data_IF_247049096197
#
_entry.id   IF_247049096197
#
_cell.length_a   1.000
_cell.length_b   1.000
_cell.length_c   1.000
_cell.angle_alpha   90.00
_cell.angle_beta   90.00
_cell.angle_gamma   90.00
#
_symmetry.space_group_name_H-M   'P 1'
#
loop_
_entity.id
_entity.type
_entity.pdbx_description
1 polymer ?
#
# COMPACT_ATOMS: atom_id res chain seq x y z
N UNK A 1 2.68 18.02 22.64
CA UNK A 1 2.08 16.83 22.96
C UNK A 1 2.72 15.75 21.70
N UNK A 2 3.28 14.71 21.54
CA UNK A 2 3.20 14.00 20.77
C UNK A 2 2.03 12.94 19.86
N UNK A 3 2.01 12.81 18.47
CA UNK A 3 1.05 12.30 18.14
C UNK A 3 1.03 10.97 18.84
N UNK A 4 -0.40 10.20 18.66
CA UNK A 4 -0.49 8.94 18.98
C UNK A 4 -0.17 8.00 18.44
N UNK A 5 -0.08 6.58 18.51
CA UNK A 5 0.39 5.49 16.97
C UNK A 5 -1.05 5.31 16.09
N UNK A 6 -2.39 5.61 16.93
CA UNK A 6 -3.31 5.72 16.09
C UNK A 6 -3.71 7.30 15.01
N UNK A 7 -3.19 8.35 15.25
CA UNK A 7 -2.88 9.35 14.65
C UNK A 7 -1.99 9.56 13.58
N UNK A 8 -1.10 8.54 13.83
CA UNK A 8 0.76 8.22 12.94
C UNK A 8 -0.15 6.65 11.92
N UNK A 9 -0.96 6.41 12.28
CA UNK A 9 -1.45 5.47 11.47
C UNK A 9 -2.35 5.70 10.48
N UNK A 10 -3.36 6.78 10.88
CA UNK A 10 -3.82 7.37 10.05
C UNK A 10 -3.19 8.43 9.01
N UNK A 11 -2.70 9.25 9.22
CA UNK A 11 -1.67 9.93 8.49
C UNK A 11 -0.84 9.09 7.43
N UNK A 12 -0.49 7.65 8.00
CA UNK A 12 -0.18 6.82 6.77
C UNK A 12 -1.08 5.57 6.02
N UNK A 13 -2.75 6.42 6.51
CA UNK A 13 -3.89 5.92 5.51
C UNK A 13 -4.58 4.29 6.03
N UNK A 14 -3.65 3.98 7.46
CA UNK A 14 -4.17 2.79 7.75
C UNK A 14 -5.90 3.03 8.21
N UNK A 15 -6.21 2.12 7.43
CA UNK A 15 -7.73 1.89 8.24
C UNK A 15 -7.98 2.10 10.13
N UNK A 16 -8.71 2.86 10.66
CA UNK A 16 -9.08 2.78 11.82
C UNK A 16 -9.20 1.67 12.60
N UNK A 17 -9.57 0.19 12.38
CA UNK A 17 -9.76 -0.92 13.07
C UNK A 17 -8.59 -1.69 12.63
N UNK A 18 -7.70 -1.09 11.68
CA UNK A 18 -6.25 -1.55 12.00
C UNK A 18 -5.29 -2.53 13.17
N UNK A 19 -5.46 -3.37 13.28
CA UNK A 19 -4.52 -3.78 14.83
C UNK A 19 -3.45 -4.12 14.41
N UNK A 20 -2.18 -3.47 15.16
CA UNK A 20 -0.84 -3.68 15.50
C UNK A 20 -0.33 -4.58 16.24
N UNK A 21 -0.28 -6.00 16.29
CA UNK A 21 -0.04 -6.91 17.00
C UNK A 21 1.38 -7.10 17.42
N UNK A 22 2.06 -5.73 18.66
CA UNK A 22 3.18 -5.24 18.29
C UNK A 22 3.15 -4.61 19.71
N UNK A 23 4.15 -4.38 20.33
CA UNK A 23 4.79 -3.72 21.49
C UNK A 23 5.26 -2.18 21.25
N UNK A 24 4.57 -0.82 21.91
CA UNK A 24 4.48 0.58 21.64
C UNK A 24 5.87 0.53 20.54
N UNK A 25 7.10 0.32 21.13
CA UNK A 25 8.39 0.77 20.30
C UNK A 25 8.29 0.21 18.43
N UNK A 26 7.77 -0.99 18.70
CA UNK A 26 7.74 -1.78 17.54
C UNK A 26 6.59 -1.10 16.32
N UNK A 27 5.46 -0.69 16.77
CA UNK A 27 4.49 -0.05 16.35
C UNK A 27 4.86 1.28 15.70
N UNK A 28 5.40 1.84 16.63
CA UNK A 28 6.67 3.22 16.22
C UNK A 28 6.99 3.01 14.94
N UNK A 29 7.58 1.77 14.81
CA UNK A 29 8.74 1.68 13.99
C UNK A 29 8.25 0.97 12.53
N UNK A 30 6.83 0.06 12.88
CA UNK A 30 5.85 -0.02 11.78
C UNK A 30 5.28 0.78 11.11
N UNK A 31 4.68 1.87 11.68
CA UNK A 31 3.96 3.04 11.21
C UNK A 31 5.14 3.95 10.36
N UNK A 32 6.09 4.07 11.15
CA UNK A 32 7.17 5.33 10.67
C UNK A 32 7.84 4.46 9.30
N UNK A 33 7.81 3.45 9.09
CA UNK A 33 8.57 2.56 7.58
C UNK A 33 7.60 2.68 6.78
N UNK A 34 6.31 2.29 7.16
CA UNK A 34 5.23 2.16 6.20
C UNK A 34 5.49 2.45 5.11
N UNK A 35 4.92 1.72 3.88
CA UNK A 35 4.45 2.78 2.73
C UNK A 35 2.71 2.54 3.39
N UNK A 36 1.90 4.00 3.04
CA UNK A 36 1.13 4.37 3.08
C UNK A 36 -0.05 2.89 2.42
N UNK A 37 -1.14 2.41 3.28
CA UNK A 37 -1.64 1.40 2.33
C UNK A 37 -2.51 2.18 1.16
N UNK A 38 -3.04 3.69 0.82
CA UNK A 38 -3.68 3.78 -0.32
C UNK A 38 -2.53 4.15 -1.35
N UNK A 39 -1.61 4.69 -0.92
CA UNK A 39 -0.63 5.00 -2.13
C UNK A 39 -0.25 3.35 -2.80
N UNK A 40 -0.12 2.10 -1.40
CA UNK A 40 0.29 0.89 -2.31
C UNK A 40 -0.85 0.11 -3.49
N UNK A 41 -1.91 0.98 -3.01
CA UNK A 41 -3.02 0.54 -3.66
C UNK A 41 -3.28 1.21 -5.24
N UNK A 42 -2.57 1.89 -5.26
CA UNK A 42 -2.25 2.90 -6.54
C UNK A 42 -1.30 2.37 -7.31
N UNK A 43 -0.49 2.20 -6.43
CA UNK A 43 0.62 1.35 -7.56
C UNK A 43 0.70 -0.15 -8.12
N UNK A 44 0.25 -0.74 -6.80
CA UNK A 44 -0.83 -1.99 -7.62
C UNK A 44 -1.49 -1.65 -8.91
N UNK A 45 -2.30 -0.90 -8.82
CA UNK A 45 -3.31 -0.77 -9.97
C UNK A 45 -2.64 -0.48 -11.15
N UNK A 46 -1.44 0.31 -11.07
CA UNK A 46 -0.68 1.31 -12.12
C UNK A 46 0.11 0.07 -12.61
N UNK A 47 0.51 -1.25 -12.09
CA UNK A 47 1.66 -2.29 -12.32
C UNK A 47 0.31 -3.30 -12.82
N UNK A 48 -0.60 -3.32 -11.98
CA UNK A 48 -1.15 -4.08 -13.14
C UNK A 48 -1.57 -3.65 -14.52
N UNK A 49 -2.20 -2.48 -14.92
CA UNK A 49 -2.57 -1.91 -15.78
C UNK A 49 -1.53 -1.71 -17.45
N UNK A 50 -0.29 -1.63 -16.70
CA UNK A 50 1.14 -2.01 -17.24
C UNK A 50 1.44 -3.39 -17.82
N UNK A 51 1.14 -4.49 -16.90
CA UNK A 51 1.65 -5.69 -16.77
C UNK A 51 0.15 -6.57 -17.89
N UNK A 52 -1.20 -5.87 -17.89
CA UNK A 52 -2.22 -6.26 -19.13
C UNK A 52 -1.95 -5.66 -20.28
N UNK A 53 -1.36 -4.36 -20.64
CA UNK A 53 -1.45 -4.16 -21.72
C UNK A 53 0.00 -4.65 -22.43
N UNK A 54 1.14 -4.87 -21.45
CA UNK A 54 2.22 -5.76 -22.31
C UNK A 54 1.78 -7.14 -23.00
N UNK A 55 1.26 -7.79 -21.92
CA UNK A 55 0.00 -8.97 -22.46
C UNK A 55 -0.39 -8.83 -23.56
N UNK A 56 -1.29 -7.67 -23.72
CA UNK A 56 -2.28 -7.83 -24.94
C UNK A 56 -1.13 -7.29 -26.10
N UNK A 57 -0.10 -6.90 -26.08
CA UNK A 57 1.07 -5.95 -27.15
C UNK A 57 1.74 -7.63 -27.54
N UNK A 58 1.75 -8.87 -26.22
CA UNK A 58 2.70 -10.00 -27.05
C UNK A 58 1.91 -10.82 -27.53
N UNK A 59 0.45 -11.12 -27.39
CA UNK A 59 -0.49 -12.13 -27.62
C UNK A 59 -1.54 -11.29 -28.37
N UNK A 60 -1.78 -9.61 -28.73
CA UNK A 60 -2.53 -9.62 -29.31
C UNK A 60 -2.22 -9.16 -31.33
N UNK A 61 -0.98 -9.73 -31.17
CA UNK A 61 -0.67 -9.72 -32.60
C UNK A 61 -0.87 -11.08 -33.47
N UNK A 62 -1.50 -11.74 -32.36
CA UNK A 62 -2.09 -13.90 -32.58
C UNK A 62 -3.12 -13.46 -32.82
N UNK A 63 -3.90 -12.26 -33.61
CA UNK A 63 -5.84 -12.52 -33.43
C UNK A 63 -5.48 -11.66 -35.12
N UNK A 64 -5.80 -13.00 -36.09
CA UNK A 64 -6.32 -12.91 -37.37
C UNK A 64 -4.41 -12.85 -38.21
#
# INVERSE_FOLDING_TARGET
RRISMREAARIQSFPDEFIFEAKLRETERQVGNAVPPVLAWHLAQAVSRFLDRSRNVVYGTARI
#
